data_IF_604609165158
#
_entry.id   IF_604609165158
#
_cell.length_a   1.000
_cell.length_b   1.000
_cell.length_c   1.000
_cell.angle_alpha   90.00
_cell.angle_beta   90.00
_cell.angle_gamma   90.00
#
_symmetry.space_group_name_H-M   'P 1'
#
loop_
_entity.id
_entity.type
_entity.pdbx_description
1 polymer ?
#
# COMPACT_ATOMS: atom_id res chain seq x y z
N UNK A 1 2.04 20.15 -2.70
CA UNK A 1 3.16 19.39 -2.90
C UNK A 1 2.36 18.10 -4.19
N UNK A 2 2.93 17.60 -5.66
CA UNK A 2 2.29 16.59 -6.07
C UNK A 2 3.17 15.38 -5.36
N UNK A 3 2.07 14.48 -5.48
CA UNK A 3 2.43 12.66 -5.07
C UNK A 3 3.54 12.49 -5.98
N UNK A 4 5.07 11.46 -5.11
CA UNK A 4 6.34 11.11 -6.27
C UNK A 4 5.50 9.69 -6.13
N UNK A 5 5.53 9.55 -7.48
CA UNK A 5 5.33 7.83 -8.01
C UNK A 5 4.99 7.61 -9.34
N UNK A 6 5.45 6.42 -9.98
CA UNK A 6 5.15 6.71 -11.48
C UNK A 6 3.58 5.82 -11.65
N UNK A 7 2.98 5.62 -10.62
CA UNK A 7 1.60 4.74 -10.55
C UNK A 7 1.12 5.33 -9.10
N UNK A 8 -0.72 4.94 -8.85
CA UNK A 8 -0.86 4.85 -7.62
C UNK A 8 -0.26 4.25 -6.36
N UNK A 9 0.10 3.11 -6.60
CA UNK A 9 0.72 2.27 -5.36
C UNK A 9 2.08 2.72 -5.20
N UNK A 10 2.83 3.32 -5.88
CA UNK A 10 4.11 4.31 -5.61
C UNK A 10 3.71 5.15 -4.72
N UNK A 11 2.96 6.37 -5.61
CA UNK A 11 2.22 7.41 -4.94
C UNK A 11 2.25 7.09 -3.42
N UNK A 12 1.26 6.09 -3.44
CA UNK A 12 0.30 6.04 -1.96
C UNK A 12 1.58 5.53 -0.87
N UNK A 13 2.35 4.33 -1.39
CA UNK A 13 3.80 4.15 -0.33
C UNK A 13 4.10 5.58 -0.14
N UNK A 14 4.86 6.24 -1.27
CA UNK A 14 5.52 7.07 -0.73
C UNK A 14 4.68 8.45 0.13
N UNK A 15 3.59 8.95 -0.04
CA UNK A 15 3.11 10.03 0.65
C UNK A 15 2.97 9.23 2.52
N UNK A 16 2.30 8.33 2.13
CA UNK A 16 2.24 7.02 4.04
C UNK A 16 3.88 7.42 4.52
N UNK A 17 4.82 7.22 3.37
CA UNK A 17 6.36 7.61 4.07
C UNK A 17 6.61 8.47 4.81
N UNK A 18 5.77 9.82 3.99
CA UNK A 18 6.08 11.13 4.26
C UNK A 18 5.77 11.89 5.33
N UNK A 19 4.37 11.08 5.82
CA UNK A 19 3.04 11.07 7.06
C UNK A 19 3.94 10.65 7.79
N UNK A 20 5.57 9.35 8.12
CA UNK A 20 5.92 9.06 8.93
C UNK A 20 5.21 7.70 9.61
N UNK A 21 4.49 7.32 8.49
CA UNK A 21 4.44 5.29 8.86
C UNK A 21 5.92 4.50 8.55
N UNK A 22 5.79 3.74 9.30
CA UNK A 22 6.84 2.96 8.92
C UNK A 22 6.35 1.94 7.79
N UNK A 23 7.40 1.17 7.21
CA UNK A 23 7.44 0.28 5.84
C UNK A 23 6.41 -1.08 6.26
N UNK A 24 6.42 -1.11 7.43
CA UNK A 24 5.21 -2.50 7.72
C UNK A 24 4.19 -2.08 7.81
N UNK A 25 3.53 -0.61 8.67
CA UNK A 25 2.52 -0.29 8.75
C UNK A 25 2.02 0.35 7.45
N UNK A 26 2.59 0.53 6.63
CA UNK A 26 2.15 0.78 4.74
C UNK A 26 2.00 -0.18 4.01
N UNK A 27 2.87 -1.08 4.40
CA UNK A 27 2.38 -2.08 3.91
C UNK A 27 0.84 -2.78 4.07
N UNK A 28 0.87 -2.79 5.03
CA UNK A 28 -0.19 -3.40 6.02
C UNK A 28 -1.38 -2.53 5.71
N UNK A 29 -1.68 -1.40 5.87
CA UNK A 29 -2.64 -0.27 5.40
C UNK A 29 -2.77 -0.89 3.75
N UNK A 30 -1.87 -0.55 2.64
CA UNK A 30 -1.96 -0.71 1.47
C UNK A 30 -2.55 -2.01 1.25
N UNK A 31 -2.32 -3.31 2.59
CA UNK A 31 -3.21 -4.59 1.92
C UNK A 31 -4.53 -4.58 1.95
N UNK A 32 -4.44 -3.66 3.06
CA UNK A 32 -6.49 -3.46 3.13
C UNK A 32 -7.22 -2.40 2.20
N UNK A 33 -6.40 -1.22 1.96
CA UNK A 33 -6.83 -0.49 0.90
C UNK A 33 -6.74 -0.65 -0.40
N UNK A 34 -6.24 -2.20 -1.20
CA UNK A 34 -5.62 -3.45 -2.05
C UNK A 34 -7.27 -3.83 -1.85
N UNK A 35 -7.71 -4.27 -0.79
CA UNK A 35 -8.80 -5.11 -0.19
C UNK A 35 -10.13 -4.52 -0.78
N UNK A 36 -10.05 -3.51 -0.84
CA UNK A 36 -11.18 -2.62 -0.22
C UNK A 36 -11.29 -2.16 -2.04
N UNK A 37 -10.73 -1.22 -2.59
CA UNK A 37 -10.42 -0.47 -3.97
C UNK A 37 -9.65 -0.31 -4.56
N UNK A 38 -8.77 -2.30 -4.57
CA UNK A 38 -7.49 -1.74 -5.45
C UNK A 38 -7.04 -0.64 -5.66
N UNK A 39 -6.85 0.08 -4.97
CA UNK A 39 -6.33 1.31 -4.56
C UNK A 39 -6.28 2.29 -5.69
N UNK A 40 -7.75 1.95 -6.11
CA UNK A 40 -8.27 3.21 -7.15
C UNK A 40 -8.86 3.86 -6.30
N UNK A 41 -8.73 5.36 -6.53
CA UNK A 41 -9.29 6.50 -5.53
C UNK A 41 -10.89 6.79 -5.98
N UNK A 42 -11.38 6.29 -7.26
CA UNK A 42 -12.78 6.53 -7.94
C UNK A 42 -13.73 5.20 -7.90
N UNK A 43 -13.47 4.27 -6.77
CA UNK A 43 -14.12 3.29 -6.98
C UNK A 43 -15.13 3.25 -5.95
N UNK A 44 -16.40 3.46 -6.86
CA UNK A 44 -17.47 2.69 -6.31
C UNK A 44 -17.87 1.21 -6.01
N UNK A 45 -18.47 1.02 -5.24
CA UNK A 45 -18.92 0.04 -4.56
C UNK A 45 -19.22 -1.11 -5.49
N UNK A 46 -18.66 -1.88 -6.06
CA UNK A 46 -19.14 -2.69 -7.24
C UNK A 46 -20.41 -3.56 -7.24
N UNK A 47 -20.95 -4.02 -6.13
CA UNK A 47 -22.56 -4.01 -5.78
C UNK A 47 -23.55 -2.66 -5.80
N UNK A 48 -23.07 -1.42 -6.03
CA UNK A 48 -23.41 -0.49 -6.37
C UNK A 48 -23.92 0.05 -7.67
N UNK A 49 -23.01 -0.22 -8.58
CA UNK A 49 -22.49 -0.14 -10.10
C UNK A 49 -24.17 -0.14 -10.50
N UNK A 50 -24.67 -1.32 -10.40
CA UNK A 50 -25.79 -1.35 -11.10
C UNK A 50 -26.57 -0.99 -10.53
N UNK A 51 -26.95 -0.75 -9.24
CA UNK A 51 -28.18 -0.27 -8.13
C UNK A 51 -28.36 0.87 -8.40
N UNK A 52 -27.33 2.01 -8.49
CA UNK A 52 -27.05 3.05 -8.30
C UNK A 52 -27.37 3.73 -9.84
N UNK A 53 -26.96 2.70 -10.87
CA UNK A 53 -26.78 3.31 -12.51
C UNK A 53 -25.55 3.93 -12.95
N UNK A 54 -24.28 3.84 -12.34
CA UNK A 54 -23.23 4.59 -12.58
C UNK A 54 -22.51 3.57 -12.72
N UNK A 55 -21.15 4.63 -13.31
CA UNK A 55 -19.79 3.83 -13.66
C UNK A 55 -18.68 4.74 -12.38
N UNK A 56 -18.02 4.01 -12.28
CA UNK A 56 -16.56 4.38 -11.20
C UNK A 56 -16.50 6.38 -11.92
N UNK A 57 -16.53 5.98 -12.60
CA UNK A 57 -16.03 7.69 -13.79
C UNK A 57 -16.93 8.66 -13.60
N UNK A 58 -19.04 7.95 -14.32
CA UNK A 58 -19.55 8.91 -14.02
C UNK A 58 -20.56 9.20 -12.49
N UNK A 59 -20.13 8.19 -11.70
CA UNK A 59 -20.55 8.62 -10.40
C UNK A 59 -19.70 10.05 -9.75
N UNK A 60 -18.15 9.77 -10.25
CA UNK A 60 -17.50 10.70 -9.62
C UNK A 60 -17.79 11.99 -9.98
N UNK A 61 -17.95 11.99 -11.89
CA UNK A 61 -18.18 13.30 -12.62
C UNK A 61 -19.66 13.90 -11.73
N UNK A 62 -20.55 12.97 -11.75
CA UNK A 62 -22.17 13.36 -10.88
C UNK A 62 -22.01 14.35 -9.66
N UNK A 63 -21.39 13.71 -8.63
CA UNK A 63 -21.01 14.13 -7.38
C UNK A 63 -20.05 15.34 -7.48
N UNK A 64 -18.68 15.43 -8.18
CA UNK A 64 -18.28 16.53 -8.32
C UNK A 64 -18.81 17.68 -9.08
N UNK A 65 -19.93 17.80 -9.94
CA UNK A 65 -20.88 18.51 -10.39
C UNK A 65 -22.17 18.94 -9.52
N UNK A 66 -22.25 18.25 -8.34
CA UNK A 66 -23.45 18.26 -7.86
C UNK A 66 -24.74 17.90 -8.26
N UNK A 67 -24.56 16.75 -9.51
CA UNK A 67 -26.09 16.51 -10.03
C UNK A 67 -26.82 15.14 -9.40
N UNK A 68 -25.98 14.60 -8.64
CA UNK A 68 -25.92 13.54 -7.87
C UNK A 68 -26.22 14.06 -6.76
N UNK A 69 -27.18 14.17 -5.87
CA UNK A 69 -27.04 14.87 -4.68
C UNK A 69 -27.27 13.50 -3.58
N UNK A 70 -27.11 12.60 -3.26
CA UNK A 70 -27.56 11.86 -2.49
C UNK A 70 -26.10 10.44 -2.25
N UNK A 71 -24.97 11.09 -2.42
CA UNK A 71 -24.01 10.91 -2.31
C UNK A 71 -23.67 9.95 -1.01
N UNK A 72 -23.98 11.44 0.03
CA UNK A 72 -23.91 10.98 1.27
C UNK A 72 -24.47 10.06 2.03
N UNK A 73 -25.72 9.55 1.50
CA UNK A 73 -26.84 8.53 2.20
C UNK A 73 -26.88 7.63 1.30
N UNK A 74 -26.28 7.21 0.50
CA UNK A 74 -26.76 6.41 -0.58
C UNK A 74 -25.95 4.79 0.23
N UNK A 75 -25.71 4.95 0.75
CA UNK A 75 -24.84 3.76 1.30
C UNK A 75 -23.86 3.01 0.60
N UNK A 76 -23.55 3.73 -0.82
CA UNK A 76 -22.07 2.76 -1.38
C UNK A 76 -20.78 3.04 -0.46
N UNK A 77 -19.95 2.12 -0.96
CA UNK A 77 -18.51 2.87 -0.29
C UNK A 77 -18.32 3.27 -1.62
N UNK A 78 -17.11 4.04 -1.14
CA UNK A 78 -16.60 5.15 -2.75
C UNK A 78 -14.69 5.47 -1.94
N UNK A 79 -14.31 5.38 -3.01
CA UNK A 79 -12.46 5.63 -2.85
C UNK A 79 -12.00 4.45 -2.35
N UNK A 80 -10.74 4.73 -1.75
CA UNK A 80 -9.66 4.41 -1.32
C UNK A 80 -10.06 3.70 -0.22
N UNK A 81 -10.26 4.13 0.92
CA UNK A 81 -11.05 3.14 1.90
C UNK A 81 -12.42 2.27 2.21
N UNK A 82 -13.06 3.17 0.95
CA UNK A 82 -14.69 2.17 0.88
C UNK A 82 -15.40 3.33 1.53
N UNK A 83 -15.45 4.69 1.98
CA UNK A 83 -15.97 5.32 2.52
C UNK A 83 -17.46 5.28 2.62
N UNK A 84 -18.57 4.54 3.77
CA UNK A 84 -19.73 4.05 3.25
C UNK A 84 -20.61 4.52 4.61
N UNK A 85 -20.14 5.04 5.71
CA UNK A 85 -20.73 5.69 6.70
C UNK A 85 -21.56 7.12 6.06
N UNK A 86 -22.60 7.80 6.72
CA UNK A 86 -22.96 8.90 5.84
C UNK A 86 -22.07 9.90 6.51
N UNK A 87 -21.49 10.12 7.53
CA UNK A 87 -21.02 11.28 8.21
C UNK A 87 -19.16 11.46 7.86
N UNK A 88 -18.55 9.84 7.77
CA UNK A 88 -17.34 9.87 6.55
C UNK A 88 -17.77 10.26 5.24
N UNK A 89 -18.66 9.98 4.53
CA UNK A 89 -18.42 10.49 3.34
C UNK A 89 -18.90 11.98 3.39
N UNK A 90 -19.53 12.14 4.14
CA UNK A 90 -20.02 13.73 4.43
C UNK A 90 -18.37 14.74 4.52
N UNK A 91 -18.02 14.56 5.10
CA UNK A 91 -16.58 14.63 5.66
C UNK A 91 -15.43 14.61 4.41
N UNK A 92 -15.39 13.74 3.83
CA UNK A 92 -14.77 13.60 2.78
C UNK A 92 -15.37 14.25 1.79
N UNK A 93 -16.59 14.45 1.57
CA UNK A 93 -16.96 15.70 0.13
C UNK A 93 -16.78 16.80 0.54
N UNK A 94 -16.93 17.32 2.07
CA UNK A 94 -16.37 18.99 2.31
C UNK A 94 -15.02 18.94 2.34
N UNK A 95 -14.45 17.84 2.86
CA UNK A 95 -12.65 17.95 2.33
C UNK A 95 -12.21 17.84 1.16
N UNK A 96 -12.99 17.27 0.31
CA UNK A 96 -12.41 18.05 -1.38
C UNK A 96 -13.05 19.02 -1.81
N UNK A 97 -14.40 19.87 -1.27
CA UNK A 97 -14.62 20.36 -1.75
C UNK A 97 -13.96 22.12 -1.13
N UNK A 98 -13.21 21.97 0.42
CA UNK A 98 -12.84 22.37 0.61
C UNK A 98 -11.35 23.14 -0.11
N UNK A 99 -11.02 21.90 -0.82
CA UNK A 99 -9.65 21.57 -1.59
C UNK A 99 -9.71 22.38 -3.09
N UNK A 100 -11.12 22.50 -3.47
CA UNK A 100 -11.41 22.72 -4.59
C UNK A 100 -10.84 21.58 -5.45
N UNK A 101 -11.03 20.37 -5.40
CA UNK A 101 -10.51 19.36 -5.79
C UNK A 101 -11.96 18.36 -6.31
N UNK A 102 -11.14 17.08 -7.40
CA UNK A 102 -12.69 16.13 -7.35
C UNK A 102 -12.42 14.83 -5.57
N UNK A 103 -13.73 14.63 -5.42
CA UNK A 103 -13.86 13.52 -4.74
C UNK A 103 -12.68 12.22 -5.47
N UNK A 104 -12.29 11.87 -6.19
CA UNK A 104 -11.42 11.03 -6.84
C UNK A 104 -9.61 11.37 -6.63
N UNK A 105 -9.97 12.70 -6.14
CA UNK A 105 -8.46 13.30 -5.89
C UNK A 105 -7.34 12.60 -5.15
N UNK A 106 -6.16 11.47 -6.22
CA UNK A 106 -5.31 10.73 -5.33
C UNK A 106 -5.18 11.29 -3.72
N UNK A 107 -4.53 12.24 -3.80
CA UNK A 107 -3.71 13.32 -2.94
C UNK A 107 -4.59 14.06 -1.91
N UNK A 108 -5.54 14.10 -2.08
CA UNK A 108 -6.71 14.90 -1.16
C UNK A 108 -7.31 13.34 -0.47
N UNK A 109 -7.63 12.27 -1.12
CA UNK A 109 -8.15 10.90 -0.33
C UNK A 109 -7.05 10.56 0.67
N UNK A 110 -5.76 10.71 0.59
CA UNK A 110 -4.65 9.86 1.37
C UNK A 110 -4.49 11.57 2.71
N UNK A 111 -4.45 12.39 2.30
CA UNK A 111 -4.79 13.29 2.97
C UNK A 111 -5.76 13.19 4.08
N UNK A 112 -7.37 13.10 3.72
CA UNK A 112 -7.95 12.65 4.19
C UNK A 112 -7.95 11.03 5.19
N UNK A 113 -7.41 10.52 4.87
CA UNK A 113 -7.41 8.90 5.36
C UNK A 113 -6.88 9.42 6.64
N UNK A 114 -5.02 9.86 6.85
CA UNK A 114 -3.96 10.57 7.25
C UNK A 114 -4.64 11.02 8.64
N UNK A 115 -6.06 12.37 8.17
CA UNK A 115 -6.60 13.37 9.35
C UNK A 115 -7.61 11.98 9.95
N UNK A 116 -8.09 11.20 9.44
CA UNK A 116 -9.37 10.55 10.42
C UNK A 116 -8.38 9.74 10.75
N UNK A 117 -7.13 8.95 10.36
CA UNK A 117 -5.92 7.73 11.67
C UNK A 117 -5.65 9.27 13.19
N UNK A 118 -5.45 9.86 12.44
CA UNK A 118 -5.17 10.79 13.05
C UNK A 118 -5.99 11.89 14.64
N UNK A 119 -7.32 11.98 13.78
CA UNK A 119 -8.30 13.15 14.76
C UNK A 119 -9.01 11.38 15.56
N UNK A 120 -9.43 10.14 14.73
CA UNK A 120 -10.51 9.46 15.58
C UNK A 120 -9.51 8.28 15.47
N UNK A 121 -8.96 7.50 14.83
CA UNK A 121 -7.91 6.44 15.12
C UNK A 121 -6.77 6.43 15.69
N UNK A 122 -6.19 7.12 16.48
CA UNK A 122 -4.97 7.35 17.35
C UNK A 122 -3.98 6.44 17.45
N UNK A 123 -4.87 4.99 18.12
CA UNK A 123 -4.23 3.56 18.69
C UNK A 123 -3.63 3.20 16.95
N UNK A 124 -4.77 3.23 16.08
CA UNK A 124 -4.03 2.54 14.85
C UNK A 124 -3.31 2.95 13.85
N UNK A 125 -3.01 4.76 14.06
CA UNK A 125 -2.27 4.82 13.81
C UNK A 125 -0.94 5.32 14.03
N UNK A 126 -0.43 4.74 15.74
CA UNK A 126 0.47 4.72 16.25
C UNK A 126 0.99 3.54 15.90
N UNK A 127 -0.05 2.14 15.72
CA UNK A 127 0.27 1.11 15.25
C UNK A 127 1.02 0.93 13.99
N UNK A 128 0.50 1.90 12.91
CA UNK A 128 1.18 1.92 12.18
C UNK A 128 2.57 2.75 11.42
N UNK A 129 2.96 3.79 12.81
CA UNK A 129 3.95 4.06 12.93
C UNK A 129 5.51 3.02 13.42
N UNK A 130 4.83 2.19 13.98
CA UNK A 130 5.67 1.29 14.78
C UNK A 130 5.74 -0.06 14.91
N UNK A 131 4.86 -0.79 14.08
CA UNK A 131 4.25 -2.52 13.44
C UNK A 131 5.97 -2.61 13.40
N UNK A 132 6.25 -4.07 14.01
CA UNK A 132 7.02 -4.74 13.54
C UNK A 132 7.16 -5.75 12.34
N UNK A 133 5.64 -6.07 12.43
CA UNK A 133 5.28 -6.88 11.01
C UNK A 133 4.17 -6.52 10.11
N UNK A 134 4.17 -6.72 8.63
CA UNK A 134 2.91 -6.62 8.35
C UNK A 134 1.48 -7.16 9.05
N UNK A 135 1.62 -8.18 8.93
CA UNK A 135 0.45 -8.49 9.62
C UNK A 135 0.43 -8.47 10.80
N UNK A 136 0.75 -8.01 12.21
CA UNK A 136 0.22 -6.94 13.12
C UNK A 136 -0.32 -5.52 12.85
N UNK A 137 0.38 -4.64 11.66
CA UNK A 137 -0.07 -3.43 10.85
C UNK A 137 -1.59 -3.69 10.21
N UNK A 138 -1.51 -4.84 9.46
CA UNK A 138 -2.85 -5.32 8.73
C UNK A 138 -4.25 -5.67 9.63
N UNK A 139 -3.56 -6.71 10.46
CA UNK A 139 -4.66 -6.59 11.54
C UNK A 139 -5.36 -5.50 12.06
N UNK A 140 -4.55 -4.97 12.39
CA UNK A 140 -5.20 -3.21 13.79
C UNK A 140 -5.99 -2.38 12.41
N UNK A 141 -5.38 -2.65 11.08
CA UNK A 141 -6.22 -1.89 10.02
C UNK A 141 -7.66 -2.76 9.88
N UNK A 142 -7.63 -3.78 9.34
CA UNK A 142 -9.06 -4.46 9.27
C UNK A 142 -9.94 -4.55 10.39
N UNK A 143 -9.10 -4.42 11.77
CA UNK A 143 -10.18 -4.70 13.01
C UNK A 143 -10.48 -3.45 13.46
N UNK A 144 -9.85 -2.01 13.49
CA UNK A 144 -10.11 -1.10 14.19
C UNK A 144 -10.47 -0.08 13.40
N UNK A 145 -9.91 -0.21 12.31
CA UNK A 145 -10.35 1.11 11.16
C UNK A 145 -10.66 0.65 10.13
N UNK A 146 -11.28 -0.30 9.23
CA UNK A 146 -12.26 -1.13 8.26
C UNK A 146 -12.97 -1.71 8.43
N UNK A 147 -12.98 -2.44 9.32
CA UNK A 147 -14.43 -3.33 10.26
C UNK A 147 -15.24 -3.91 9.75
N UNK A 148 -14.85 -4.49 8.66
CA UNK A 148 -15.90 -4.95 7.72
C UNK A 148 -16.32 -6.17 8.09
N UNK A 149 -18.10 -6.50 7.72
CA UNK A 149 -18.48 -7.86 8.41
C UNK A 149 -17.75 -8.68 8.76
N UNK A 150 -16.71 -9.28 7.69
CA UNK A 150 -15.90 -10.55 7.94
C UNK A 150 -14.31 -10.04 8.19
N UNK A 151 -14.53 -10.83 9.16
CA UNK A 151 -13.21 -10.21 10.33
C UNK A 151 -12.40 -11.18 10.46
N UNK A 152 -12.57 -12.61 9.67
CA UNK A 152 -11.90 -14.06 10.54
C UNK A 152 -10.27 -13.88 9.98
N UNK A 153 -9.79 -14.61 10.64
CA UNK A 153 -8.26 -15.32 10.31
C UNK A 153 -7.65 -15.15 8.87
N UNK A 154 -8.63 -16.05 8.23
CA UNK A 154 -8.50 -16.00 6.55
C UNK A 154 -8.36 -14.50 5.79
N UNK A 155 -9.45 -14.33 5.93
CA UNK A 155 -9.52 -12.53 5.63
C UNK A 155 -8.09 -11.92 6.12
N UNK A 156 -8.10 -11.97 7.47
CA UNK A 156 -6.47 -11.03 7.92
C UNK A 156 -5.39 -11.74 7.45
N UNK A 157 -5.18 -13.09 6.93
CA UNK A 157 -4.11 -13.49 6.19
C UNK A 157 -4.10 -13.01 4.69
N UNK A 158 -5.43 -12.62 3.98
CA UNK A 158 -5.43 -12.38 3.03
C UNK A 158 -5.36 -10.70 2.73
N UNK A 159 -5.71 -10.00 3.70
CA UNK A 159 -4.93 -8.75 4.07
C UNK A 159 -3.36 -8.98 4.12
N UNK A 160 -3.24 -8.73 4.89
CA UNK A 160 -1.84 -8.99 4.66
C UNK A 160 -1.13 -10.04 4.29
N UNK A 161 -1.21 -10.87 3.15
CA UNK A 161 -0.77 -11.17 2.23
C UNK A 161 -0.58 -10.45 1.11
N UNK A 162 -1.62 -9.32 0.89
CA UNK A 162 -1.37 -7.89 0.00
C UNK A 162 -0.46 -7.19 0.46
N UNK A 163 -0.44 -7.12 1.62
CA UNK A 163 0.28 -6.04 2.35
C UNK A 163 2.01 -6.18 2.48
N UNK A 164 2.19 -7.62 2.05
CA UNK A 164 3.78 -8.34 1.74
C UNK A 164 4.05 -8.13 0.85
N UNK A 165 2.85 -8.27 -0.41
CA UNK A 165 3.54 -7.97 -2.03
C UNK A 165 4.42 -6.60 -1.71
N UNK A 166 3.35 -5.48 -1.33
CA UNK A 166 3.91 -4.18 -1.22
C UNK A 166 5.29 -4.42 -0.34
N UNK A 167 5.54 -4.76 0.81
CA UNK A 167 6.63 -4.61 1.12
C UNK A 167 7.55 -5.31 0.74
N UNK A 168 7.41 -5.94 -0.23
CA UNK A 168 8.69 -6.83 -0.62
C UNK A 168 9.16 -5.50 -1.80
N UNK A 169 7.91 -5.15 -2.64
CA UNK A 169 8.12 -4.06 -3.79
C UNK A 169 8.97 -2.90 -3.11
N UNK A 170 8.51 -2.58 -1.95
CA UNK A 170 9.01 -0.59 -1.99
C UNK A 170 9.56 -0.85 -0.40
N UNK A 171 9.63 -1.51 0.62
CA UNK A 171 10.51 -1.52 1.46
C UNK A 171 11.88 -1.66 1.23
N UNK A 172 12.26 -2.76 0.27
CA UNK A 172 13.54 -2.57 0.39
C UNK A 172 14.40 -1.91 -1.30
N UNK A 173 13.69 -1.10 -1.89
CA UNK A 173 13.85 -0.22 -2.69
C UNK A 173 14.94 0.63 -2.94
N UNK A 174 14.45 1.31 -1.28
CA UNK A 174 15.71 2.33 -1.26
C UNK A 174 16.90 2.15 -1.06
N UNK A 175 17.52 0.63 -0.11
CA UNK A 175 18.59 -0.24 0.56
C UNK A 175 19.10 -0.78 -0.82
N UNK A 176 18.12 -1.35 -1.74
CA UNK A 176 18.81 -1.88 -2.98
C UNK A 176 19.24 -0.97 -4.09
N UNK A 177 18.44 0.80 -4.56
CA UNK A 177 18.73 1.46 -5.43
C UNK A 177 20.49 1.19 -5.01
N UNK A 178 20.81 1.62 -3.57
CA UNK A 178 22.35 1.88 -3.25
C UNK A 178 23.28 0.51 -3.20
N UNK A 179 22.69 -0.78 -3.80
CA UNK A 179 23.51 -1.55 -3.62
C UNK A 179 24.54 -1.35 -4.55
N UNK A 180 26.11 -1.60 -4.62
CA UNK A 180 27.18 -1.91 -5.07
C UNK A 180 28.05 -2.75 -4.98
N UNK A 181 28.88 -3.06 -5.78
CA UNK A 181 29.88 -3.97 -5.85
C UNK A 181 30.70 -3.68 -4.61
N UNK A 182 30.97 -4.66 -4.00
CA UNK A 182 31.78 -5.08 -2.32
C UNK A 182 30.47 -4.78 -0.76
N UNK A 183 29.11 -4.53 -1.69
CA UNK A 183 28.29 -4.37 -0.49
C UNK A 183 27.95 -5.74 0.12
N UNK A 184 27.97 -5.98 1.26
CA UNK A 184 27.02 -6.85 2.27
C UNK A 184 25.84 -7.50 2.02
N UNK A 185 25.21 -8.72 1.37
CA UNK A 185 23.29 -8.64 1.64
C UNK A 185 23.07 -9.76 2.08
N UNK A 186 22.18 -9.89 2.31
CA UNK A 186 21.21 -11.10 2.91
C UNK A 186 20.23 -11.48 1.63
N UNK A 187 19.91 -12.81 1.61
CA UNK A 187 19.24 -13.68 0.54
C UNK A 187 17.52 -13.36 1.09
N UNK A 188 16.89 -13.06 0.97
CA UNK A 188 15.45 -13.01 1.00
C UNK A 188 14.60 -14.12 0.43
N UNK A 189 14.99 -14.12 -0.68
CA UNK A 189 14.39 -15.12 -1.36
C UNK A 189 15.13 -15.85 -2.52
N UNK A 190 15.21 -17.08 -1.78
CA UNK A 190 16.64 -17.74 -2.44
C UNK A 190 16.08 -18.65 -4.12
N UNK A 191 15.81 -17.75 -5.08
CA UNK A 191 15.78 -17.81 -6.56
C UNK A 191 16.73 -17.18 -6.97
N UNK A 192 17.65 -17.82 -8.21
CA UNK A 192 18.46 -17.69 -9.28
C UNK A 192 17.77 -16.34 -9.86
N UNK A 193 18.31 -15.40 -10.66
CA UNK A 193 18.25 -14.65 -11.59
C UNK A 193 17.46 -15.17 -12.93
N UNK A 194 17.52 -16.18 -13.02
CA UNK A 194 16.63 -17.27 -14.13
C UNK A 194 15.43 -17.87 -13.65
N UNK A 195 15.13 -17.58 -12.30
CA UNK A 195 14.32 -18.43 -11.95
C UNK A 195 13.77 -19.97 -11.06
N UNK A 196 15.26 -19.97 -10.81
CA UNK A 196 15.72 -21.60 -10.24
C UNK A 196 15.88 -21.50 -9.15
N UNK A 197 15.39 -22.26 -7.98
CA UNK A 197 15.72 -22.25 -6.51
C UNK A 197 17.10 -22.40 -6.16
N UNK A 198 17.70 -21.90 -5.18
CA UNK A 198 19.52 -22.39 -4.77
C UNK A 198 18.78 -22.20 -3.35
N UNK A 199 20.26 -23.11 -2.88
CA UNK A 199 20.35 -23.41 -1.19
C UNK A 199 21.34 -22.40 -1.06
N UNK A 200 20.87 -22.00 0.34
CA UNK A 200 21.85 -20.90 1.17
C UNK A 200 22.50 -21.31 1.94
N UNK A 201 23.65 -21.22 1.81
CA UNK A 201 24.57 -21.26 3.02
C UNK A 201 25.10 -20.37 3.50
N UNK A 202 25.16 -19.46 3.70
CA UNK A 202 25.18 -17.94 4.08
C UNK A 202 24.42 -17.08 5.17
N UNK A 203 24.63 -16.70 5.98
CA UNK A 203 23.77 -15.54 6.79
C UNK A 203 23.68 -14.45 5.70
N UNK A 204 25.03 -14.11 5.16
CA UNK A 204 25.67 -13.07 4.56
C UNK A 204 25.91 -13.42 3.15
N UNK A 205 26.19 -13.04 1.97
CA UNK A 205 26.86 -12.75 0.80
C UNK A 205 27.35 -11.17 0.05
N UNK A 206 28.68 -11.46 -0.09
CA UNK A 206 29.47 -10.51 -0.83
C UNK A 206 28.29 -10.04 -1.99
N UNK A 207 28.33 -9.10 -2.72
CA UNK A 207 27.88 -8.07 -4.12
C UNK A 207 29.34 -8.28 -4.48
N UNK A 208 29.43 -9.29 -5.67
CA UNK A 208 30.55 -9.28 -6.44
C UNK A 208 30.30 -8.45 -7.43
N UNK A 209 29.17 -7.85 -8.45
CA UNK A 209 28.93 -7.44 -9.73
C UNK A 209 27.74 -6.99 -9.21
N UNK A 210 27.18 -5.93 -9.74
CA UNK A 210 25.78 -5.01 -10.15
C UNK A 210 25.38 -4.90 -11.30
N UNK A 211 24.23 -5.56 -11.98
CA UNK A 211 24.03 -5.11 -13.91
C UNK A 211 22.51 -5.17 -13.75
N UNK A 212 22.32 -3.75 -13.59
CA UNK A 212 20.58 -3.38 -13.49
C UNK A 212 20.30 -3.92 -12.10
N UNK A 213 19.41 -4.72 -12.39
CA UNK A 213 18.44 -5.71 -11.61
C UNK A 213 19.11 -6.71 -11.07
N UNK A 214 20.29 -7.45 -11.93
CA UNK A 214 20.89 -8.70 -11.75
C UNK A 214 22.21 -8.53 -10.66
N UNK A 215 22.12 -8.91 -9.28
CA UNK A 215 23.27 -8.62 -8.43
C UNK A 215 24.11 -10.34 -8.80
N UNK A 216 25.17 -10.51 -8.84
CA UNK A 216 26.05 -11.64 -8.21
C UNK A 216 26.46 -11.46 -7.40
N UNK A 217 26.15 -12.43 -6.61
CA UNK A 217 26.59 -12.72 -4.89
C UNK A 217 27.51 -14.04 -4.79
N UNK A 218 28.24 -13.67 -3.70
CA UNK A 218 29.36 -14.97 -3.96
C UNK A 218 29.65 -14.66 -1.76
N UNK A 219 30.92 -15.21 -2.08
CA UNK A 219 31.40 -15.31 -1.03
C UNK A 219 33.41 -15.33 -1.20
N UNK A 220 33.51 -14.22 -0.91
CA UNK A 220 35.20 -13.96 -1.15
C UNK A 220 34.91 -13.49 -2.77
N UNK A 221 35.91 -14.39 -3.48
CA UNK A 221 35.99 -14.39 -5.09
C UNK A 221 35.44 -15.63 -5.78
N UNK A 222 34.47 -16.45 -4.34
CA UNK A 222 33.41 -17.70 -5.12
C UNK A 222 32.10 -16.78 -5.61
N UNK A 223 31.51 -16.92 -6.26
CA UNK A 223 30.54 -16.81 -6.82
C UNK A 223 29.28 -17.59 -6.75
N UNK A 224 28.19 -17.81 -5.76
CA UNK A 224 27.12 -18.45 -5.16
C UNK A 224 25.97 -18.44 -6.39
N UNK A 225 25.55 -16.95 -6.80
CA UNK A 225 24.47 -17.24 -7.64
C UNK A 225 24.30 -15.73 -7.87
N UNK A 226 23.80 -15.73 -9.72
CA UNK A 226 23.28 -14.38 -9.79
C UNK A 226 21.75 -14.20 -9.19
N UNK A 227 21.45 -13.37 -8.86
CA UNK A 227 19.94 -12.94 -7.92
C UNK A 227 19.37 -12.04 -8.13
N UNK A 228 17.96 -11.40 -8.44
CA UNK A 228 17.43 -10.51 -8.89
C UNK A 228 17.37 -9.59 -7.10
N UNK A 229 17.92 -7.91 -7.53
CA UNK A 229 18.03 -6.89 -6.88
C UNK A 229 16.94 -7.14 -5.63
N UNK A 230 15.41 -6.99 -6.01
CA UNK A 230 14.50 -7.43 -4.53
C UNK A 230 14.68 -8.63 -4.08
N UNK A 231 15.52 -9.39 -4.56
CA UNK A 231 15.53 -11.26 -3.73
C UNK A 231 16.31 -10.57 -2.50
N UNK A 232 17.33 -9.85 -2.73
CA UNK A 232 18.17 -9.66 -1.43
C UNK A 232 17.99 -8.07 -0.67
N UNK A 233 18.53 -8.03 -0.05
CA UNK A 233 18.63 -7.02 1.29
C UNK A 233 20.47 -6.42 1.95
N UNK A 234 20.23 -5.05 1.32
CA UNK A 234 21.31 -4.78 1.71
C UNK A 234 21.43 -4.99 3.45
N UNK A 235 22.85 -4.83 4.17
CA UNK A 235 22.92 -5.07 5.50
C UNK A 235 24.10 -4.02 5.81
#
# INVERSE_FOLDING_TARGET
>A
MSLKGSNNEEKIWNHLKDKGLNDYGIAGLMGNLKAESALNPSNLQNSYEKKLGFTNQTYTEAVNKGTYTNFIRDAAGYGLAQWTYWTRKQNLLNFARARHVSIADLEMQLDFLYKELSEGYKGVLQVLKTANSVREASDVVLTKFERPANQGVLMQIKRANYGKAYYNKYANKESNDKIKKGDKVKVINAVTYAGKPFKTYYKEYDVIQVSDDKIVIGIGKTITAAINIKDIKKI
#
